data_IF_446106712744
#
_entry.id   IF_446106712744
#
_cell.length_a   1.000
_cell.length_b   1.000
_cell.length_c   1.000
_cell.angle_alpha   90.00
_cell.angle_beta   90.00
_cell.angle_gamma   90.00
#
_symmetry.space_group_name_H-M   'P 1'
#
loop_
_entity.id
_entity.type
_entity.pdbx_description
1 polymer ?
#
# COMPACT_ATOMS: atom_id res chain seq x y z
N UNK A 1 -6.48 47.14 -5.81
CA UNK A 1 -5.46 46.49 -6.35
C UNK A 1 -5.46 45.09 -5.80
N UNK A 2 -4.71 44.32 -6.11
CA UNK A 2 -3.62 43.59 -5.21
C UNK A 2 -4.05 42.23 -4.49
N UNK A 3 -3.89 41.29 -4.57
CA UNK A 3 -3.01 40.12 -5.61
C UNK A 3 -3.23 38.58 -5.45
N UNK A 4 -3.73 37.74 -6.27
CA UNK A 4 -2.84 37.31 -7.48
C UNK A 4 -1.31 36.73 -6.29
N UNK A 5 -1.44 36.11 -5.59
CA UNK A 5 -0.09 35.19 -4.87
C UNK A 5 -0.34 33.41 -4.93
N UNK A 6 -1.92 33.21 -4.79
CA UNK A 6 -1.99 31.67 -4.19
C UNK A 6 -1.64 30.91 -5.34
N UNK A 7 -1.73 30.74 -6.64
CA UNK A 7 -1.87 30.49 -8.00
C UNK A 7 -0.39 29.74 -7.98
N UNK A 8 1.09 30.40 -8.11
CA UNK A 8 1.91 29.73 -8.23
C UNK A 8 2.81 28.92 -7.06
N UNK A 9 2.44 29.11 -6.13
CA UNK A 9 2.55 27.73 -4.93
C UNK A 9 1.93 26.23 -5.62
N UNK A 10 1.06 26.34 -5.28
CA UNK A 10 -0.41 25.22 -5.82
C UNK A 10 -0.16 24.71 -7.43
N UNK A 11 0.88 25.40 -8.17
CA UNK A 11 0.92 24.46 -9.74
C UNK A 11 2.52 24.66 -9.09
N UNK A 12 3.80 24.41 -8.79
CA UNK A 12 4.83 23.76 -8.49
C UNK A 12 4.48 22.68 -7.22
N UNK A 13 3.44 22.84 -6.69
CA UNK A 13 3.58 21.81 -5.71
C UNK A 13 2.52 20.40 -6.39
N UNK A 14 1.58 20.82 -7.56
CA UNK A 14 1.49 19.62 -8.51
C UNK A 14 2.28 19.44 -9.66
N UNK A 15 2.96 20.41 -9.86
CA UNK A 15 4.13 19.80 -11.07
C UNK A 15 5.03 19.05 -10.23
N UNK A 16 5.56 19.12 -8.91
CA UNK A 16 6.40 18.54 -8.14
C UNK A 16 5.65 16.91 -7.88
N UNK A 17 4.70 16.80 -7.04
CA UNK A 17 4.14 15.57 -7.69
C UNK A 17 3.52 15.00 -8.71
N UNK A 18 3.52 15.64 -9.64
CA UNK A 18 3.41 14.83 -11.12
C UNK A 18 4.48 14.43 -11.30
N UNK A 19 5.84 15.21 -11.20
CA UNK A 19 7.14 14.82 -11.56
C UNK A 19 7.64 13.49 -10.68
N UNK A 20 7.11 13.22 -9.36
CA UNK A 20 7.21 12.12 -8.58
C UNK A 20 6.88 10.68 -8.81
N UNK A 21 5.43 11.12 -9.58
CA UNK A 21 4.51 9.92 -9.53
C UNK A 21 4.95 9.54 -11.07
N UNK A 22 5.53 10.23 -11.98
CA UNK A 22 6.41 9.67 -13.18
C UNK A 22 7.58 8.93 -13.47
N UNK A 23 8.00 9.65 -11.63
CA UNK A 23 9.85 8.40 -11.70
C UNK A 23 9.14 7.56 -11.01
N UNK A 24 7.88 7.47 -10.18
CA UNK A 24 7.80 6.47 -9.18
C UNK A 24 7.10 5.45 -10.70
N UNK A 25 6.65 5.68 -11.98
CA UNK A 25 5.96 4.37 -12.38
C UNK A 25 7.48 3.92 -13.19
N UNK A 26 8.34 4.86 -13.49
CA UNK A 26 9.36 4.45 -14.51
C UNK A 26 10.27 3.47 -13.65
N UNK A 27 10.71 3.64 -12.56
CA UNK A 27 11.29 2.98 -11.58
C UNK A 27 10.91 1.44 -11.23
N UNK A 28 9.38 1.68 -10.69
CA UNK A 28 8.48 0.56 -10.79
C UNK A 28 8.55 -0.84 -11.71
N UNK A 29 8.62 -0.35 -13.21
CA UNK A 29 8.54 -0.52 -14.28
C UNK A 29 9.53 -1.55 -14.28
N UNK A 30 10.87 -0.89 -14.42
CA UNK A 30 11.98 -1.15 -14.75
C UNK A 30 12.54 -2.34 -13.27
N UNK A 31 12.43 -2.32 -12.04
CA UNK A 31 12.38 -3.22 -11.02
C UNK A 31 11.38 -4.68 -11.44
N UNK A 32 10.47 -4.35 -12.09
CA UNK A 32 9.36 -5.40 -12.19
C UNK A 32 9.58 -6.14 -13.17
N UNK A 33 10.76 -5.88 -14.37
CA UNK A 33 10.96 -6.22 -15.37
C UNK A 33 12.42 -7.47 -15.50
N UNK A 34 12.83 -7.22 -13.96
CA UNK A 34 14.05 -8.12 -13.47
C UNK A 34 13.49 -9.20 -12.54
N UNK A 35 12.16 -8.61 -11.56
CA UNK A 35 11.65 -9.81 -11.26
C UNK A 35 11.25 -11.25 -11.12
N UNK A 36 11.96 -11.62 -10.52
CA UNK A 36 11.44 -13.24 -11.04
C UNK A 36 10.42 -14.18 -9.97
N UNK A 37 9.14 -13.41 -10.14
CA UNK A 37 8.20 -14.43 -9.05
C UNK A 37 7.87 -16.15 -9.59
N UNK A 38 7.90 -16.74 -8.39
CA UNK A 38 7.52 -18.27 -8.85
C UNK A 38 6.59 -18.25 -9.69
N UNK A 39 6.36 -19.25 -10.61
CA UNK A 39 5.26 -20.08 -11.41
C UNK A 39 3.72 -19.27 -10.64
N UNK A 40 2.48 -19.32 -11.17
CA UNK A 40 1.26 -18.76 -10.93
C UNK A 40 1.61 -17.57 -9.89
N UNK A 41 2.55 -16.46 -9.79
CA UNK A 41 2.01 -15.49 -9.41
C UNK A 41 2.22 -14.41 -10.54
N UNK A 42 1.91 -13.17 -9.99
CA UNK A 42 1.67 -11.79 -10.83
C UNK A 42 1.70 -10.82 -10.14
N UNK A 43 2.48 -9.27 -10.24
CA UNK A 43 2.13 -8.10 -9.92
C UNK A 43 0.83 -7.29 -10.14
N UNK A 44 0.23 -7.03 -8.99
CA UNK A 44 -1.24 -6.53 -9.63
C UNK A 44 -0.99 -4.95 -9.80
N UNK A 45 -2.31 -4.30 -9.57
CA UNK A 45 -2.19 -2.72 -9.62
C UNK A 45 -3.16 -2.65 -8.21
N UNK A 46 -2.04 -1.59 -7.42
CA UNK A 46 -2.93 -0.99 -6.61
C UNK A 46 -3.35 0.87 -6.64
N UNK A 47 -4.43 1.39 -5.88
CA UNK A 47 -4.95 2.46 -6.14
C UNK A 47 -3.61 3.45 -5.84
N UNK A 48 -3.06 4.86 -6.20
CA UNK A 48 -2.24 5.45 -5.95
C UNK A 48 -2.46 6.34 -4.90
N UNK A 49 -1.62 7.69 -4.84
CA UNK A 49 -1.98 8.47 -3.79
C UNK A 49 -2.19 8.56 -2.36
N UNK A 50 -1.29 7.72 -2.08
CA UNK A 50 -0.91 7.60 -0.60
C UNK A 50 -1.77 6.03 0.42
N UNK A 51 -3.01 5.36 -1.20
CA UNK A 51 -3.69 4.33 -0.38
C UNK A 51 -2.69 3.02 -0.64
N UNK A 52 -1.87 3.01 -1.35
CA UNK A 52 -1.21 2.20 -2.44
C UNK A 52 -0.80 0.82 -1.66
N UNK A 53 -0.26 0.83 -0.47
CA UNK A 53 -0.23 0.42 1.06
C UNK A 53 -1.33 -0.96 1.34
N UNK A 54 -2.17 -0.15 1.39
CA UNK A 54 -3.27 -0.65 2.04
C UNK A 54 -4.34 -1.19 1.06
N UNK A 55 -4.11 -0.55 -0.10
CA UNK A 55 -4.64 -1.43 -1.26
C UNK A 55 -4.19 -2.83 -1.53
N UNK A 56 -2.94 -2.38 -1.67
CA UNK A 56 -1.93 -3.86 -1.95
C UNK A 56 -2.21 -5.12 -0.96
N UNK A 57 -2.29 -4.45 0.16
CA UNK A 57 -2.79 -5.12 0.92
C UNK A 57 -4.02 -6.23 1.20
N UNK A 58 -5.38 -5.32 0.80
CA UNK A 58 -6.58 -5.61 0.79
C UNK A 58 -6.64 -6.48 -0.38
N UNK A 59 -5.76 -6.64 -1.37
CA UNK A 59 -6.17 -7.51 -2.51
C UNK A 59 -5.24 -8.89 -2.16
N UNK A 60 -4.47 -8.66 -1.76
CA UNK A 60 -3.91 -9.98 -0.79
C UNK A 60 -4.74 -10.42 -0.07
N UNK A 61 -5.35 -9.47 1.10
CA UNK A 61 -6.05 -10.27 2.33
C UNK A 61 -7.66 -11.00 1.52
N UNK A 62 -8.13 -9.95 0.60
CA UNK A 62 -9.44 -11.08 -0.44
C UNK A 62 -8.73 -12.49 -1.14
N UNK A 63 -7.58 -12.53 -1.62
CA UNK A 63 -6.93 -13.58 -2.04
C UNK A 63 -7.03 -14.61 -1.25
N UNK A 64 -6.60 -14.36 0.60
CA UNK A 64 -6.44 -15.00 1.47
C UNK A 64 -7.76 -15.81 2.19
N UNK A 65 -8.65 -14.56 2.11
CA UNK A 65 -10.04 -14.70 2.84
C UNK A 65 -10.75 -14.14 1.63
N UNK A 66 -11.59 -15.14 0.92
CA UNK A 66 -12.70 -14.40 0.12
C UNK A 66 -14.11 -14.15 0.78
N UNK A 67 -14.44 -14.65 1.98
CA UNK A 67 -15.34 -14.64 2.38
C UNK A 67 -15.65 -13.36 3.38
N UNK A 68 -14.37 -12.40 3.33
CA UNK A 68 -14.34 -11.41 4.16
C UNK A 68 -14.19 -10.04 2.74
N UNK A 69 -14.92 -8.99 3.60
CA UNK A 69 -14.51 -7.81 3.05
C UNK A 69 -13.46 -6.98 3.15
N UNK A 70 -12.43 -6.74 2.53
CA UNK A 70 -11.22 -6.13 2.64
C UNK A 70 -11.20 -4.79 1.83
N UNK A 71 -11.34 -4.05 2.49
CA UNK A 71 -11.13 -2.33 1.81
C UNK A 71 -10.00 -1.86 1.97
N UNK A 72 -9.64 -0.39 1.88
CA UNK A 72 -8.77 0.48 2.22
C UNK A 72 -9.53 1.06 3.42
N UNK A 73 -10.14 1.76 3.45
CA UNK A 73 -10.75 2.24 4.53
C UNK A 73 -11.11 0.80 5.98
N UNK A 74 -11.55 -0.26 5.52
CA UNK A 74 -11.75 -0.85 6.87
C UNK A 74 -10.48 -1.71 7.65
N UNK A 75 -9.10 -1.32 6.81
CA UNK A 75 -7.78 -1.55 7.16
C UNK A 75 -7.61 -0.46 8.03
N UNK A 76 -7.56 0.63 7.06
CA UNK A 76 -7.52 1.92 8.01
C UNK A 76 -7.83 2.67 9.37
N UNK A 77 -9.28 1.84 9.62
CA UNK A 77 -10.11 1.72 10.65
C UNK A 77 -9.64 0.87 11.85
N UNK A 78 -9.28 -0.64 10.85
CA UNK A 78 -8.55 -0.75 11.95
C UNK A 78 -7.45 -0.96 12.82
N UNK A 79 -6.24 -0.32 11.88
CA UNK A 79 -4.85 0.50 12.21
C UNK A 79 -5.93 1.22 13.34
N UNK A 80 -6.25 2.43 13.32
CA UNK A 80 -6.90 3.16 14.22
C UNK A 80 -7.18 2.74 15.30
N UNK A 81 -8.31 1.89 15.14
CA UNK A 81 -8.66 0.97 16.87
C UNK A 81 -7.55 0.56 17.48
N UNK A 82 -6.95 -0.30 16.76
CA UNK A 82 -5.37 -1.13 17.52
C UNK A 82 -4.49 -0.12 18.00
N UNK A 83 -4.14 1.02 17.63
CA UNK A 83 -2.63 1.74 18.12
C UNK A 83 -3.83 2.40 19.16
N UNK A 84 -4.89 2.43 19.89
CA UNK A 84 -5.38 3.50 21.23
C UNK A 84 -5.08 3.30 22.06
N UNK A 85 -4.39 2.35 22.23
CA UNK A 85 -3.60 1.50 23.54
C UNK A 85 -2.32 1.17 23.63
N UNK A 86 -1.83 1.39 22.85
CA UNK A 86 -0.15 0.79 22.13
C UNK A 86 0.74 1.94 22.46
N UNK A 87 1.31 1.92 23.92
CA UNK A 87 2.17 2.97 24.10
C UNK A 87 3.72 3.09 23.52
N UNK A 88 4.24 1.09 23.35
CA UNK A 88 5.04 1.33 21.80
C UNK A 88 4.61 1.56 20.25
N UNK A 89 3.66 1.58 19.83
CA UNK A 89 3.22 1.99 18.72
C UNK A 89 3.66 3.71 18.86
N UNK A 90 3.06 3.94 19.73
CA UNK A 90 2.77 5.46 19.74
C UNK A 90 4.21 5.91 20.17
N UNK A 91 5.17 5.66 20.57
CA UNK A 91 6.53 5.90 20.40
C UNK A 91 7.09 5.47 18.92
N UNK A 92 7.05 4.46 18.62
CA UNK A 92 7.09 4.57 17.16
C UNK A 92 7.21 5.51 16.07
N UNK A 93 5.66 5.42 15.77
CA UNK A 93 5.43 6.27 14.88
C UNK A 93 5.87 8.23 15.14
N UNK A 94 5.59 8.11 16.66
CA UNK A 94 6.76 9.91 17.06
C UNK A 94 7.96 9.62 16.64
N UNK A 95 8.87 8.85 16.24
CA UNK A 95 10.40 8.27 16.28
C UNK A 95 10.29 8.46 14.78
N UNK A 96 9.21 7.99 14.02
CA UNK A 96 9.30 8.01 12.64
C UNK A 96 8.98 9.50 12.23
N UNK A 97 7.73 9.97 12.84
CA UNK A 97 7.16 11.53 12.41
C UNK A 97 8.99 12.34 12.52
N UNK A 98 9.88 12.45 13.54
CA UNK A 98 10.94 12.81 14.12
C UNK A 98 11.82 12.81 13.34
N UNK A 99 12.32 11.45 12.94
CA UNK A 99 13.86 11.21 12.83
C UNK A 99 13.42 9.97 11.52
N UNK A 100 12.89 10.24 10.46
CA UNK A 100 13.15 9.32 9.23
C UNK A 100 14.02 10.30 8.05
N UNK A 101 14.97 8.78 8.33
CA UNK A 101 16.16 9.42 7.73
C UNK A 101 15.73 9.38 6.07
N UNK A 102 15.00 9.89 5.83
CA UNK A 102 14.37 10.17 4.02
C UNK A 102 14.78 11.95 4.02
N UNK A 103 15.88 11.79 3.19
CA UNK A 103 16.33 13.44 2.48
C UNK A 103 14.52 14.40 1.80
N UNK A 104 13.57 13.26 1.80
CA UNK A 104 12.29 14.00 0.79
C UNK A 104 11.24 14.03 1.96
N UNK A 105 12.04 13.78 3.18
CA UNK A 105 10.49 13.96 4.08
C UNK A 105 10.72 15.24 4.93
N UNK A 106 9.71 15.85 5.42
CA UNK A 106 9.64 17.09 5.67
C UNK A 106 9.56 16.75 7.79
N UNK A 107 10.14 17.55 8.31
CA UNK A 107 9.86 17.39 9.57
C UNK A 107 8.79 18.06 10.11
N UNK A 108 8.16 17.76 11.27
CA UNK A 108 7.23 18.45 12.47
C UNK A 108 7.78 19.63 12.73
N UNK A 109 7.03 20.86 13.02
CA UNK A 109 7.53 22.13 13.20
C UNK A 109 8.18 22.11 14.38
N UNK A 110 9.49 23.28 14.79
CA UNK A 110 9.68 23.27 16.00
C UNK A 110 8.51 23.80 17.13
N UNK A 111 8.71 22.70 18.47
CA UNK A 111 7.83 23.17 19.16
C UNK A 111 6.71 22.52 19.78
N UNK A 112 6.17 21.54 18.15
CA UNK A 112 5.21 20.50 18.68
C UNK A 112 5.20 19.44 19.62
N UNK A 113 4.63 18.93 20.52
CA UNK A 113 4.95 18.20 21.82
C UNK A 113 4.38 16.20 20.75
N UNK A 114 5.06 15.47 21.67
CA UNK A 114 4.25 13.99 21.08
C UNK A 114 3.22 13.70 21.56
N UNK A 115 2.35 14.63 22.35
CA UNK A 115 0.28 14.68 21.89
C UNK A 115 -0.09 14.64 20.78
N UNK A 116 0.12 16.47 20.18
CA UNK A 116 -0.13 16.86 19.17
C UNK A 116 0.08 16.00 18.01
N UNK A 117 1.28 15.52 18.25
CA UNK A 117 1.61 14.30 16.87
C UNK A 117 0.91 13.10 16.91
N UNK A 118 1.04 12.81 18.26
CA UNK A 118 -0.41 11.07 18.51
C UNK A 118 -1.72 11.75 18.06
N UNK A 119 -2.07 12.72 18.21
CA UNK A 119 -2.93 12.88 17.96
C UNK A 119 -3.56 13.56 16.45
N UNK A 120 -2.69 13.85 15.96
CA UNK A 120 -2.55 14.01 14.34
C UNK A 120 -2.10 12.86 13.91
N UNK A 121 -1.71 11.71 14.21
CA UNK A 121 -1.64 10.76 13.52
C UNK A 121 -2.87 9.82 13.62
N UNK A 122 -4.07 9.76 14.86
CA UNK A 122 -5.41 9.66 14.83
C UNK A 122 -6.33 9.94 13.92
N UNK A 123 -6.13 11.19 13.93
CA UNK A 123 -7.11 11.85 13.09
C UNK A 123 -6.85 11.46 11.64
N UNK A 124 -5.67 11.49 11.43
CA UNK A 124 -5.12 11.18 9.85
C UNK A 124 -5.27 9.87 9.17
N UNK A 125 -5.27 8.90 10.31
CA UNK A 125 -5.00 7.04 9.71
C UNK A 125 -6.23 6.93 9.36
N UNK A 126 -7.53 7.25 9.45
CA UNK A 126 -8.49 6.78 9.41
C UNK A 126 -9.23 6.90 8.26
N UNK A 127 -8.75 8.06 7.31
CA UNK A 127 -9.27 8.19 6.20
C UNK A 127 -8.34 8.31 4.81
N UNK A 128 -9.10 7.60 3.66
CA UNK A 128 -8.65 7.62 2.39
C UNK A 128 -8.39 8.63 1.89
N UNK A 129 -7.57 8.18 0.12
CA UNK A 129 -7.58 9.82 -0.36
C UNK A 129 -8.70 10.11 -1.08
N UNK A 130 -9.99 9.17 -1.28
CA UNK A 130 -10.90 9.66 -2.15
C UNK A 130 -11.48 10.51 -0.60
N UNK A 131 -11.59 10.16 0.85
CA UNK A 131 -12.71 10.65 2.06
C UNK A 131 -11.79 12.13 1.85
N UNK A 132 -10.40 12.34 1.91
CA UNK A 132 -9.50 13.56 1.92
C UNK A 132 -9.50 14.60 0.66
N UNK A 133 -9.65 13.96 -0.74
CA UNK A 133 -10.31 14.49 -2.01
C UNK A 133 -12.06 15.05 -1.54
N UNK A 134 -12.83 14.44 -1.20
CA UNK A 134 -13.88 14.78 -0.71
C UNK A 134 -14.78 15.88 0.43
N UNK A 135 -13.15 15.92 1.05
CA UNK A 135 -13.10 17.24 2.29
C UNK A 135 -12.83 18.22 1.69
N UNK A 136 -12.33 18.54 0.33
CA UNK A 136 -11.68 20.17 -0.11
C UNK A 136 -13.22 20.53 -0.72
N UNK A 137 -14.25 19.78 -0.72
CA UNK A 137 -15.50 20.77 -1.07
C UNK A 137 -16.49 20.53 -0.01
N UNK A 138 -16.74 19.71 1.22
CA UNK A 138 -17.35 19.34 1.97
C UNK A 138 -17.20 19.92 3.09
N UNK A 139 -15.62 20.06 3.43
CA UNK A 139 -15.35 20.95 4.61
C UNK A 139 -14.08 21.04 4.75
N UNK A 140 -13.86 21.95 4.20
CA UNK A 140 -12.42 22.80 3.81
C UNK A 140 -11.36 22.75 4.94
N UNK A 141 -12.22 23.74 6.06
CA UNK A 141 -11.33 23.70 7.11
C UNK A 141 -10.52 22.39 7.72
N UNK A 142 -11.29 21.38 7.96
CA UNK A 142 -11.15 19.76 8.44
C UNK A 142 -9.93 19.73 7.33
N UNK A 143 -10.34 19.61 5.63
CA UNK A 143 -9.05 19.34 4.89
C UNK A 143 -8.09 20.09 5.01
N UNK A 144 -7.79 21.08 5.19
CA UNK A 144 -6.57 22.22 5.29
C UNK A 144 -5.92 21.50 6.96
N UNK A 145 -6.63 21.45 7.83
CA UNK A 145 -6.26 20.57 9.47
C UNK A 145 -5.33 19.53 8.75
N UNK A 146 -6.13 18.75 8.41
CA UNK A 146 -5.27 17.58 7.59
C UNK A 146 -3.89 17.45 6.60
N UNK A 147 -4.32 17.96 5.81
CA UNK A 147 -3.19 17.78 5.12
C UNK A 147 -2.28 19.26 5.04
N UNK A 148 -2.03 20.14 6.06
CA UNK A 148 -1.63 20.83 6.57
C UNK A 148 -0.33 20.13 6.84
N UNK A 149 1.21 20.86 6.74
CA UNK A 149 2.18 20.52 6.54
C UNK A 149 2.92 20.62 8.06
N UNK A 150 2.13 21.15 8.85
CA UNK A 150 2.70 21.19 10.04
C UNK A 150 3.58 19.83 11.03
N UNK A 151 2.76 18.93 10.89
CA UNK A 151 3.14 17.43 11.96
C UNK A 151 3.87 16.45 10.49
N UNK A 152 4.48 17.68 9.61
CA UNK A 152 5.45 16.70 8.74
C UNK A 152 4.94 16.00 7.51
N UNK A 153 5.39 15.39 6.90
CA UNK A 153 5.18 14.50 5.77
C UNK A 153 4.24 13.15 6.10
N UNK A 154 4.87 12.99 6.85
CA UNK A 154 4.88 11.38 7.20
C UNK A 154 3.16 11.26 8.28
N UNK A 155 2.92 12.16 8.54
CA UNK A 155 1.81 12.73 9.15
C UNK A 155 0.37 13.03 8.35
N UNK A 156 1.11 13.47 7.42
CA UNK A 156 0.07 14.01 6.24
C UNK A 156 -1.11 13.28 5.77
N UNK A 157 -2.69 13.99 6.08
CA UNK A 157 -3.33 12.84 5.32
C UNK A 157 -4.00 13.00 3.51
N UNK A 158 -3.88 12.21 2.84
CA UNK A 158 -3.98 10.43 3.75
C UNK A 158 -2.55 10.02 4.01
N UNK A 159 -2.73 9.52 4.87
CA UNK A 159 -1.26 8.83 5.50
C UNK A 159 -0.86 7.67 4.59
N UNK A 160 0.31 7.63 4.22
CA UNK A 160 0.90 6.68 4.01
C UNK A 160 1.31 5.32 4.71
N UNK A 161 0.70 3.87 4.21
CA UNK A 161 1.18 2.91 5.28
C UNK A 161 2.51 2.48 4.96
N UNK A 162 2.76 2.67 6.71
CA UNK A 162 3.94 1.70 7.16
C UNK A 162 4.05 0.48 7.32
N UNK A 163 5.45 -0.42 6.58
CA UNK A 163 4.91 -1.68 6.62
C UNK A 163 5.53 -2.49 8.14
N UNK A 164 6.51 -1.49 9.05
CA UNK A 164 6.66 -1.93 10.76
C UNK A 164 5.49 -1.62 11.41
N UNK A 165 4.60 -0.29 10.80
CA UNK A 165 3.29 0.08 12.11
C UNK A 165 2.12 -0.03 11.10
N UNK A 166 1.99 0.38 10.56
CA UNK A 166 0.12 -0.45 9.79
C UNK A 166 0.09 -1.75 9.19
N UNK A 167 1.49 -2.51 8.99
CA UNK A 167 1.48 -3.92 8.23
C UNK A 167 1.72 -4.30 9.40
N UNK A 168 2.33 -4.14 10.34
CA UNK A 168 2.62 -5.28 11.67
C UNK A 168 1.06 -4.98 12.07
N UNK A 169 0.33 -4.38 12.42
CA UNK A 169 -1.26 -4.25 13.12
C UNK A 169 -2.12 -4.63 12.47
N UNK A 170 -1.83 -4.90 10.62
CA UNK A 170 -2.86 -5.76 9.98
C UNK A 170 -2.57 -7.23 10.24
N UNK A 171 -1.23 -7.24 10.38
CA UNK A 171 -0.45 -8.30 10.58
C UNK A 171 -1.20 -9.30 11.76
N UNK A 172 -0.89 -8.76 12.93
CA UNK A 172 -1.59 -8.77 14.29
C UNK A 172 -3.01 -9.33 13.76
N UNK A 173 -4.01 -8.20 13.63
CA UNK A 173 -5.40 -8.60 13.22
C UNK A 173 -5.62 -9.48 12.51
N UNK A 174 -4.91 -9.84 11.89
CA UNK A 174 -5.59 -10.86 11.13
C UNK A 174 -4.92 -12.53 11.03
N UNK A 175 -4.36 -12.33 12.00
CA UNK A 175 -3.00 -13.43 12.22
C UNK A 175 -2.31 -13.89 10.71
N UNK A 176 -2.06 -12.98 10.01
CA UNK A 176 -1.11 -12.93 8.77
C UNK A 176 0.24 -12.82 8.72
N UNK A 177 1.31 -12.68 7.91
CA UNK A 177 2.25 -12.40 7.59
C UNK A 177 2.43 -11.63 6.61
N UNK A 178 3.61 -10.40 6.60
CA UNK A 178 3.70 -9.39 5.35
C UNK A 178 4.85 -10.08 4.41
N UNK A 179 4.72 -10.57 3.52
CA UNK A 179 6.30 -10.74 2.18
C UNK A 179 6.62 -9.21 2.10
N UNK A 180 7.44 -8.63 2.39
CA UNK A 180 7.52 -7.35 1.57
C UNK A 180 8.79 -7.14 0.30
N UNK A 181 8.69 -7.18 -0.81
CA UNK A 181 10.00 -7.31 -1.56
C UNK A 181 10.48 -5.60 -1.52
N UNK A 182 11.51 -5.15 -1.88
CA UNK A 182 12.39 -4.02 -2.39
C UNK A 182 13.19 -3.86 -3.28
N UNK A 183 13.32 -3.11 -3.81
CA UNK A 183 14.87 -2.96 -5.06
C UNK A 183 15.88 -2.82 -3.69
N UNK A 184 16.91 -3.30 -4.33
CA UNK A 184 18.04 -3.08 -3.45
C UNK A 184 18.97 -2.12 -4.06
N UNK A 185 19.14 -1.04 -3.53
CA UNK A 185 19.56 0.30 -3.93
C UNK A 185 21.28 0.01 -4.09
N UNK A 186 21.90 -0.84 -3.59
CA UNK A 186 22.96 -0.92 -3.72
C UNK A 186 23.59 -2.01 -4.54
N UNK A 187 22.24 -2.76 -5.54
CA UNK A 187 22.74 -3.77 -6.23
C UNK A 187 23.59 -3.34 -7.93
N UNK A 188 24.22 -3.80 -7.79
CA UNK A 188 25.44 -3.82 -9.06
C UNK A 188 25.59 -5.15 -9.99
N UNK A 189 25.55 -4.72 -11.41
CA UNK A 189 25.40 -6.14 -12.05
C UNK A 189 26.70 -6.87 -12.10
N UNK A 190 27.33 -6.88 -10.98
CA UNK A 190 29.07 -7.56 -10.38
C UNK A 190 28.19 -9.44 -9.99
N UNK A 191 26.81 -9.02 -10.18
CA UNK A 191 26.20 -10.53 -9.91
C UNK A 191 26.58 -10.94 -8.13
N UNK A 192 27.30 -10.06 -7.35
CA UNK A 192 27.65 -10.25 -6.16
C UNK A 192 26.25 -9.99 -4.83
N UNK A 193 25.31 -9.25 -5.24
CA UNK A 193 24.30 -9.00 -4.85
C UNK A 193 23.01 -9.47 -4.95
N UNK A 194 22.06 -9.74 -4.68
CA UNK A 194 20.42 -9.88 -4.95
C UNK A 194 20.17 -8.18 -5.31
N UNK A 195 19.43 -8.44 -6.85
CA UNK A 195 18.38 -7.07 -7.21
C UNK A 195 17.34 -6.50 -6.37
N UNK A 196 16.82 -7.60 -5.12
CA UNK A 196 15.58 -7.27 -4.71
C UNK A 196 15.85 -7.57 -2.93
N UNK A 197 15.59 -6.60 -2.09
CA UNK A 197 15.95 -6.96 -0.53
C UNK A 197 14.25 -8.09 -0.37
N UNK A 198 14.39 -8.32 0.61
CA UNK A 198 13.20 -9.65 1.39
C UNK A 198 12.91 -9.63 2.57
N UNK A 199 11.78 -8.87 2.97
CA UNK A 199 11.32 -8.61 4.74
C UNK A 199 9.92 -9.40 4.57
N UNK A 200 10.16 -10.04 5.50
CA UNK A 200 8.81 -10.72 6.67
C UNK A 200 8.46 -10.47 7.64
N UNK A 201 6.94 -9.90 7.75
CA UNK A 201 6.81 -9.07 8.91
C UNK A 201 5.72 -9.89 9.54
N UNK A 202 5.43 -9.65 10.99
CA UNK A 202 4.63 -10.33 11.56
C UNK A 202 4.01 -9.49 13.03
N UNK A 203 3.40 -10.00 13.53
CA UNK A 203 2.82 -9.47 15.14
C UNK A 203 4.76 -9.37 15.98
N UNK A 204 5.71 -10.11 15.58
CA UNK A 204 6.37 -9.79 16.46
C UNK A 204 7.35 -8.87 15.94
N UNK A 205 7.47 -9.00 14.53
CA UNK A 205 8.31 -7.06 14.11
C UNK A 205 8.49 -7.86 12.72
N UNK A 206 9.50 -7.15 11.98
CA UNK A 206 9.98 -7.43 11.03
C UNK A 206 11.61 -7.84 10.91
N UNK A 207 11.73 -8.93 10.11
CA UNK A 207 12.88 -9.69 9.93
C UNK A 207 13.50 -9.70 7.55
N UNK A 208 14.62 -9.59 7.93
CA UNK A 208 15.02 -9.48 6.42
C UNK A 208 15.16 -10.85 6.53
N UNK A 209 14.30 -11.66 5.21
CA UNK A 209 14.77 -12.61 4.76
C UNK A 209 15.79 -13.11 3.39
N UNK A 210 16.41 -13.85 3.46
CA UNK A 210 17.78 -14.69 2.33
C UNK A 210 18.64 -15.16 1.88
N UNK A 211 18.66 -15.66 1.36
CA UNK A 211 20.12 -17.45 1.28
C UNK A 211 19.02 -18.33 1.41
N UNK A 212 19.51 -18.83 2.59
CA UNK A 212 18.74 -20.25 2.32
C UNK A 212 17.16 -19.61 3.64
N UNK A 213 16.64 -18.88 4.24
CA UNK A 213 15.45 -18.81 4.56
C UNK A 213 15.02 -17.82 3.60
N UNK A 214 13.99 -18.97 2.17
CA UNK A 214 13.29 -18.35 1.34
C UNK A 214 11.93 -18.11 2.46
N UNK A 215 11.31 -17.47 1.49
CA UNK A 215 9.12 -17.22 1.36
C UNK A 215 8.88 -18.01 0.93
N UNK A 216 8.26 -19.36 1.96
CA UNK A 216 7.15 -19.99 0.99
C UNK A 216 5.94 -19.09 0.50
N UNK A 217 5.91 -19.11 -0.90
CA UNK A 217 5.05 -18.31 -1.30
C UNK A 217 3.54 -19.42 -1.62
N UNK A 218 3.47 -20.62 -1.13
CA UNK A 218 2.47 -21.02 -0.86
C UNK A 218 2.11 -21.59 0.20
N UNK A 219 2.80 -21.00 1.54
CA UNK A 219 2.05 -20.38 2.44
C UNK A 219 0.46 -19.46 2.87
N UNK A 220 -0.44 -20.18 2.92
CA UNK A 220 -1.90 -19.40 3.05
C UNK A 220 -1.59 -18.59 3.82
N UNK A 221 -1.00 -18.19 4.77
CA UNK A 221 -0.84 -17.24 5.92
C UNK A 221 0.04 -16.07 5.67
N UNK A 222 0.76 -16.05 4.27
CA UNK A 222 1.50 -15.04 4.10
C UNK A 222 1.33 -14.13 2.74
N UNK A 223 0.90 -12.67 3.15
CA UNK A 223 0.49 -11.82 1.71
C UNK A 223 1.52 -11.77 1.45
N UNK A 224 1.94 -11.01 -0.35
CA UNK A 224 2.59 -10.52 -0.60
C UNK A 224 2.70 -9.14 -1.30
N UNK A 225 3.81 -8.00 -1.45
CA UNK A 225 3.69 -7.01 -1.81
C UNK A 225 4.85 -6.58 -2.54
N UNK A 226 5.25 -5.95 -3.59
CA UNK A 226 6.31 -5.20 -3.37
C UNK A 226 6.29 -3.39 -3.06
N UNK A 227 7.52 -3.00 -2.95
CA UNK A 227 7.50 -1.78 -2.98
C UNK A 227 8.48 -1.17 -3.84
N UNK A 228 7.96 -0.52 -5.15
CA UNK A 228 8.87 -0.25 -6.25
C UNK A 228 9.92 0.71 -6.21
N UNK A 229 9.43 1.07 -4.99
CA UNK A 229 10.86 2.56 -4.45
C UNK A 229 9.33 3.57 -4.11
N UNK A 230 9.99 4.37 -3.40
CA UNK A 230 9.23 5.96 -2.56
C UNK A 230 8.10 5.22 -1.90
N UNK A 231 8.07 4.50 -1.63
CA UNK A 231 6.77 4.35 -0.56
C UNK A 231 5.36 3.80 -1.84
N UNK A 232 5.83 3.26 -2.68
CA UNK A 232 4.98 3.23 -3.82
C UNK A 232 4.88 1.32 -3.64
N UNK A 233 3.57 0.92 -3.19
CA UNK A 233 3.09 -0.52 -3.16
C UNK A 233 2.39 -1.33 -4.26
N UNK A 234 2.75 -2.42 -4.53
CA UNK A 234 2.15 -3.17 -5.19
C UNK A 234 1.09 -4.73 -5.12
N UNK A 235 0.53 -5.16 -4.66
CA UNK A 235 0.09 -6.29 -4.55
C UNK A 235 1.24 -7.20 -5.65
N UNK A 236 1.30 -8.69 -4.71
CA UNK A 236 1.88 -9.99 -5.37
C UNK A 236 0.75 -10.96 -5.39
N UNK A 237 0.15 -11.11 -6.44
CA UNK A 237 -1.30 -12.52 -6.79
C UNK A 237 -1.09 -13.30 -7.13
N UNK A 238 -1.65 -14.55 -6.76
CA UNK A 238 -1.86 -15.91 -7.59
C UNK A 238 -2.86 -15.43 -8.77
N UNK A 239 -2.41 -15.73 -9.76
CA UNK A 239 -2.90 -15.41 -11.19
C UNK A 239 -3.93 -16.79 -10.51
N UNK A 240 -5.75 -15.69 -11.06
CA UNK A 240 -6.68 -17.09 -11.05
C UNK A 240 -6.37 -17.85 -11.83
N UNK A 241 -5.91 -19.47 -11.72
CA UNK A 241 -6.89 -20.45 -12.89
C UNK A 241 -8.06 -20.11 -13.12
N UNK A 242 -7.81 -19.89 -14.33
CA UNK A 242 -8.88 -19.87 -15.49
C UNK A 242 -9.17 -21.28 -15.12
N UNK A 243 -10.81 -21.78 -14.05
CA UNK A 243 -11.13 -23.13 -14.21
C UNK A 243 -11.64 -23.21 -15.76
N UNK A 244 -11.76 -24.19 -15.84
CA UNK A 244 -12.31 -25.07 -17.43
C UNK A 244 -13.75 -24.80 -16.60
N UNK A 245 -14.33 -23.74 -17.51
CA UNK A 245 -15.97 -24.81 -17.51
C UNK A 245 -16.41 -25.63 -17.02
N UNK A 246 -17.04 -26.00 -15.95
CA UNK A 246 -17.18 -27.31 -15.41
C UNK A 246 -17.84 -28.03 -16.84
N UNK A 247 -17.15 -29.21 -17.18
CA UNK A 247 -18.30 -30.19 -18.20
C UNK A 247 -19.42 -30.12 -18.14
N UNK A 248 -20.24 -29.83 -17.42
CA UNK A 248 -21.67 -30.45 -17.20
C UNK A 248 -22.58 -29.05 -17.78
N UNK A 249 -21.84 -27.82 -17.93
CA UNK A 249 -22.02 -26.27 -18.79
C UNK A 249 -22.03 -26.67 -20.45
N UNK A 250 -21.18 -27.46 -20.97
CA UNK A 250 -20.80 -27.55 -22.55
C UNK A 250 -22.04 -28.84 -22.75
N UNK A 251 -22.67 -29.35 -22.12
CA UNK A 251 -23.80 -30.16 -22.44
C UNK A 251 -24.87 -29.45 -22.85
N UNK A 252 -24.90 -28.53 -21.83
CA UNK A 252 -26.18 -27.48 -21.81
C UNK A 252 -26.05 -26.54 -23.13
N UNK A 253 -24.48 -26.01 -23.47
CA UNK A 253 -24.90 -25.17 -24.72
C UNK A 253 -24.62 -25.88 -25.90
N UNK A 254 -24.11 -26.70 -25.74
CA UNK A 254 -24.18 -27.96 -26.77
C UNK A 254 -25.91 -28.09 -27.39
N UNK A 255 -26.85 -28.47 -26.59
CA UNK A 255 -28.24 -29.08 -26.30
C UNK A 255 -28.82 -27.79 -26.79
N UNK A 256 -28.76 -25.79 -26.87
CA UNK A 256 -29.30 -25.08 -27.24
C UNK A 256 -28.63 -24.86 -28.67
N UNK A 257 -27.86 -25.31 -29.56
CA UNK A 257 -27.27 -25.40 -31.09
C UNK A 257 -27.67 -26.30 -31.72
N UNK A 258 -28.60 -27.03 -30.58
CA UNK A 258 -29.41 -28.20 -32.01
C UNK A 258 -30.74 -27.80 -31.88
N UNK A 259 -31.10 -26.66 -32.33
CA UNK A 259 -32.30 -26.77 -33.02
C UNK A 259 -32.68 -27.55 -34.55
N UNK A 260 -33.71 -27.98 -34.47
CA UNK A 260 -33.94 -29.66 -36.07
C UNK A 260 -34.39 -28.41 -37.32
N UNK A 261 -33.58 -27.92 -38.27
CA UNK A 261 -34.35 -27.84 -39.26
C UNK A 261 -35.22 -29.40 -39.98
N UNK A 262 -36.12 -29.82 -39.03
CA UNK A 262 -37.47 -30.50 -39.75
C UNK A 262 -38.48 -29.50 -41.01
N UNK A 263 -38.57 -30.22 -42.05
CA UNK A 263 -39.31 -29.71 -42.74
C UNK A 263 -40.21 -29.76 -43.35
N UNK A 264 -41.39 -28.74 -43.75
CA UNK A 264 -42.67 -29.33 -44.81
C UNK A 264 -42.49 -27.59 -45.77
#
# INVERSE_FOLDING_TARGET
MLGKENTKEQVIDNQSRLIRMQKEDTLLSSSQQILKLPEGFTIGKAIGGGDCFFDAVAQGLRQLRPGMEFTVKSLRQVCKKLTLNDQQLRKQVIQDARNREDSTVILPQPGINDDELWNAYLDSIEYTVEDIEKMKSTNLPLHQALTGSKYGSTLQAPIWGRVEIEGRLICKKYNVKLHVIESNPWYTNDNQQEPFLHQLIDDSGLRNIGGYDKVDYNDGSILHIINGGYSHFEPILRKEVQQPLPYSDLTQVQSMLKEPYASS
#
